data_IF_583181964050
#
_entry.id   IF_583181964050
#
_cell.length_a   1.000
_cell.length_b   1.000
_cell.length_c   1.000
_cell.angle_alpha   90.00
_cell.angle_beta   90.00
_cell.angle_gamma   90.00
#
_symmetry.space_group_name_H-M   'P 1'
#
loop_
_entity.id
_entity.type
_entity.pdbx_description
1 polymer ?
#
# COMPACT_ATOMS: atom_id res chain seq x y z
N UNK A 1 -31.61 -50.94 -39.22
CA UNK A 1 -30.62 -50.48 -38.27
C UNK A 1 -29.79 -49.62 -38.74
N UNK A 2 -30.22 -48.10 -39.09
CA UNK A 2 -29.22 -47.08 -39.28
C UNK A 2 -27.95 -47.09 -38.53
N UNK A 3 -26.78 -47.33 -38.64
CA UNK A 3 -25.56 -46.22 -37.70
C UNK A 3 -25.69 -44.58 -37.88
N UNK A 4 -26.36 -44.19 -37.14
CA UNK A 4 -26.30 -43.05 -36.65
C UNK A 4 -25.16 -43.17 -36.29
N UNK A 5 -24.29 -41.99 -37.25
CA UNK A 5 -23.18 -42.00 -36.82
C UNK A 5 -23.29 -40.62 -35.65
N UNK A 6 -22.87 -41.04 -34.72
CA UNK A 6 -22.54 -40.33 -33.50
C UNK A 6 -21.54 -39.32 -33.59
N UNK A 7 -21.83 -38.41 -34.15
CA UNK A 7 -21.04 -37.19 -34.06
C UNK A 7 -20.25 -37.19 -33.06
N UNK A 8 -18.57 -36.57 -33.11
CA UNK A 8 -18.08 -36.26 -32.02
C UNK A 8 -18.74 -34.89 -30.80
N UNK A 9 -19.61 -33.84 -31.52
CA UNK A 9 -20.54 -32.93 -31.36
C UNK A 9 -21.42 -33.68 -30.01
N UNK A 10 -21.40 -35.05 -30.28
CA UNK A 10 -22.83 -35.41 -29.05
C UNK A 10 -21.95 -36.45 -28.30
N UNK A 11 -21.11 -36.92 -28.45
CA UNK A 11 -20.20 -37.56 -27.82
C UNK A 11 -19.40 -36.59 -26.64
N UNK A 12 -19.30 -35.80 -27.19
CA UNK A 12 -18.83 -34.17 -26.01
C UNK A 12 -19.72 -33.41 -25.17
N UNK A 13 -21.08 -33.84 -25.79
CA UNK A 13 -21.81 -33.06 -25.06
C UNK A 13 -22.57 -34.11 -23.82
N UNK A 14 -22.19 -35.47 -23.78
CA UNK A 14 -22.83 -36.33 -22.94
C UNK A 14 -22.09 -36.71 -22.29
N UNK A 15 -20.56 -36.68 -22.49
CA UNK A 15 -19.64 -36.23 -21.59
C UNK A 15 -19.97 -35.18 -21.01
N UNK A 16 -20.26 -34.20 -21.39
CA UNK A 16 -20.25 -32.97 -20.39
C UNK A 16 -21.91 -32.92 -19.67
N UNK A 17 -22.77 -33.75 -19.99
CA UNK A 17 -24.03 -33.85 -18.99
C UNK A 17 -23.83 -34.70 -18.01
N UNK A 18 -23.25 -36.11 -18.29
CA UNK A 18 -22.78 -36.71 -17.27
C UNK A 18 -21.38 -35.77 -16.57
N UNK A 19 -20.63 -35.18 -16.55
CA UNK A 19 -20.22 -34.38 -15.91
C UNK A 19 -20.57 -33.80 -14.84
N UNK A 20 -21.61 -32.89 -15.16
CA UNK A 20 -22.48 -31.91 -14.32
C UNK A 20 -23.09 -33.07 -13.72
N UNK A 21 -23.91 -33.92 -14.35
CA UNK A 21 -24.47 -35.08 -13.26
C UNK A 21 -23.80 -35.48 -12.04
N UNK A 22 -22.79 -36.01 -12.50
CA UNK A 22 -22.32 -36.88 -11.21
C UNK A 22 -21.14 -35.26 -10.52
N UNK A 23 -21.30 -34.29 -10.94
CA UNK A 23 -20.48 -33.47 -9.94
C UNK A 23 -21.04 -33.14 -8.79
N UNK A 24 -20.34 -33.16 -7.27
CA UNK A 24 -20.73 -32.70 -6.57
C UNK A 24 -21.21 -31.59 -6.17
N UNK A 25 -22.62 -31.49 -5.47
CA UNK A 25 -23.41 -30.19 -5.50
C UNK A 25 -22.46 -28.99 -4.86
N UNK A 26 -21.47 -29.41 -3.74
CA UNK A 26 -20.56 -28.99 -2.88
C UNK A 26 -18.92 -29.55 -3.14
N UNK A 27 -18.45 -28.38 -2.99
CA UNK A 27 -16.79 -28.71 -3.04
C UNK A 27 -16.39 -29.05 -1.38
N UNK A 28 -15.73 -30.32 -1.75
CA UNK A 28 -15.41 -31.30 -0.28
C UNK A 28 -14.76 -30.34 0.91
N UNK A 29 -14.18 -29.09 0.65
CA UNK A 29 -13.49 -28.03 1.62
C UNK A 29 -14.60 -27.02 1.94
N UNK A 30 -16.01 -27.02 1.15
CA UNK A 30 -17.09 -25.96 1.10
C UNK A 30 -17.77 -26.44 3.02
N UNK A 31 -17.60 -25.45 3.78
CA UNK A 31 -18.53 -25.75 5.16
C UNK A 31 -19.68 -25.06 4.87
N UNK A 32 -20.50 -24.85 5.85
CA UNK A 32 -21.75 -24.43 6.06
C UNK A 32 -21.74 -23.05 5.97
N UNK A 33 -21.00 -22.55 6.78
CA UNK A 33 -20.88 -20.74 6.34
C UNK A 33 -20.14 -20.48 5.67
N UNK A 34 -19.22 -20.80 4.59
CA UNK A 34 -18.76 -20.68 3.27
C UNK A 34 -19.49 -19.71 2.08
N UNK A 35 -18.57 -18.81 1.49
CA UNK A 35 -19.71 -18.39 0.40
C UNK A 35 -19.89 -18.95 -0.59
N UNK A 36 -20.82 -18.95 -1.29
CA UNK A 36 -21.00 -19.98 -2.29
C UNK A 36 -20.39 -19.13 -3.63
N UNK A 37 -20.04 -19.98 -4.95
CA UNK A 37 -19.45 -19.61 -5.74
C UNK A 37 -19.89 -17.95 -6.65
N UNK A 38 -21.09 -18.08 -7.10
CA UNK A 38 -21.40 -16.82 -7.45
C UNK A 38 -21.66 -15.40 -6.33
N UNK A 39 -21.49 -15.68 -5.07
CA UNK A 39 -21.04 -14.57 -4.71
C UNK A 39 -19.62 -14.32 -4.55
N UNK A 40 -18.75 -15.05 -5.21
CA UNK A 40 -16.91 -14.65 -5.19
C UNK A 40 -17.26 -13.87 -6.25
N UNK A 41 -18.10 -13.83 -7.73
CA UNK A 41 -18.05 -13.63 -8.45
C UNK A 41 -18.84 -12.10 -8.43
N UNK A 42 -20.11 -11.85 -7.70
CA UNK A 42 -20.49 -10.59 -7.19
C UNK A 42 -19.71 -9.95 -6.06
N UNK A 43 -19.43 -10.13 -5.79
CA UNK A 43 -17.94 -9.57 -4.84
C UNK A 43 -16.78 -8.51 -5.72
N UNK A 44 -16.49 -9.07 -7.06
CA UNK A 44 -16.14 -8.36 -7.52
C UNK A 44 -16.22 -7.21 -7.90
N UNK A 45 -17.54 -6.78 -8.08
CA UNK A 45 -18.19 -6.11 -8.81
C UNK A 45 -19.02 -4.88 -7.48
N UNK A 46 -19.92 -5.62 -6.63
CA UNK A 46 -20.94 -5.18 -5.56
C UNK A 46 -19.70 -4.97 -4.37
N UNK A 47 -18.62 -5.24 -4.00
CA UNK A 47 -18.01 -5.54 -2.98
C UNK A 47 -18.45 -6.44 -2.01
N UNK A 48 -17.21 -6.97 -0.94
CA UNK A 48 -17.59 -7.39 0.02
C UNK A 48 -18.48 -6.95 1.09
N UNK A 49 -19.14 -7.47 2.56
CA UNK A 49 -19.20 -7.17 3.47
C UNK A 49 -18.20 -7.34 4.41
N UNK A 50 -18.22 -6.21 5.39
CA UNK A 50 -17.08 -6.70 6.28
C UNK A 50 -17.05 -8.28 7.02
N UNK A 51 -18.15 -8.57 7.42
CA UNK A 51 -18.58 -10.02 7.75
C UNK A 51 -18.31 -11.06 6.62
N UNK A 52 -18.09 -10.82 5.43
CA UNK A 52 -17.65 -11.97 4.56
C UNK A 52 -16.34 -11.55 4.21
N UNK A 53 -15.48 -10.47 4.07
CA UNK A 53 -13.79 -10.36 4.78
C UNK A 53 -13.59 -10.89 5.41
N UNK A 54 -14.25 -10.89 6.68
CA UNK A 54 -13.36 -11.26 7.97
C UNK A 54 -14.26 -13.15 7.91
N UNK A 55 -15.18 -13.52 7.35
CA UNK A 55 -15.31 -15.21 6.86
C UNK A 55 -13.80 -15.46 6.12
N UNK A 56 -13.72 -14.61 4.73
CA UNK A 56 -12.86 -15.17 3.98
C UNK A 56 -11.51 -15.45 4.54
N UNK A 57 -11.40 -14.13 5.14
CA UNK A 57 -9.58 -14.09 6.04
C UNK A 57 -9.64 -15.23 7.15
N UNK A 58 -10.82 -15.68 7.69
CA UNK A 58 -10.64 -16.34 8.87
C UNK A 58 -10.96 -17.97 8.95
N UNK A 59 -11.72 -18.36 7.60
CA UNK A 59 -12.61 -19.53 6.55
C UNK A 59 -11.84 -20.40 7.07
N UNK A 60 -12.32 -21.25 8.30
CA UNK A 60 -11.67 -22.93 9.15
C UNK A 60 -11.06 -23.77 7.89
N UNK A 61 -11.70 -23.77 6.95
CA UNK A 61 -11.78 -24.72 5.88
C UNK A 61 -10.49 -24.54 4.82
N UNK A 62 -10.52 -23.26 4.93
CA UNK A 62 -9.41 -22.46 3.78
C UNK A 62 -10.25 -22.49 2.16
N UNK A 63 -11.36 -22.79 2.21
CA UNK A 63 -12.59 -23.24 0.99
C UNK A 63 -12.47 -21.14 0.14
N UNK A 64 -13.19 -20.73 1.14
CA UNK A 64 -13.10 -19.39 0.63
C UNK A 64 -11.45 -18.57 -0.22
N UNK A 65 -10.71 -18.55 0.74
CA UNK A 65 -9.08 -18.48 0.00
C UNK A 65 -8.89 -19.20 -1.08
N UNK A 66 -9.19 -20.08 -1.01
CA UNK A 66 -8.79 -21.26 -2.15
C UNK A 66 -10.24 -20.42 -3.34
N UNK A 67 -10.74 -20.29 -3.00
CA UNK A 67 -12.04 -19.77 -4.53
C UNK A 67 -11.80 -18.38 -4.88
N UNK A 68 -11.75 -17.60 -3.57
CA UNK A 68 -10.37 -16.25 -4.18
C UNK A 68 -9.38 -16.98 -4.98
N UNK A 69 -8.36 -17.11 -4.74
CA UNK A 69 -7.13 -18.00 -5.78
C UNK A 69 -7.70 -18.48 -7.08
N UNK A 70 -8.83 -19.37 -6.94
CA UNK A 70 -9.45 -19.59 -8.59
C UNK A 70 -9.89 -18.06 -8.94
N UNK A 71 -10.69 -18.04 -8.35
CA UNK A 71 -11.72 -16.19 -9.61
C UNK A 71 -10.31 -15.33 -10.14
N UNK A 72 -8.89 -15.57 -9.54
CA UNK A 72 -7.48 -14.90 -9.92
C UNK A 72 -6.91 -15.20 -11.46
N UNK A 73 -7.30 -16.84 -12.04
CA UNK A 73 -7.13 -17.20 -13.10
C UNK A 73 -7.34 -16.64 -14.52
N UNK A 74 -8.84 -15.70 -14.38
CA UNK A 74 -8.88 -14.75 -15.39
C UNK A 74 -8.60 -13.57 -15.60
N UNK A 75 -8.24 -12.74 -14.24
CA UNK A 75 -7.78 -11.80 -14.06
C UNK A 75 -6.60 -12.03 -12.78
N UNK A 76 -5.68 -11.12 -13.26
CA UNK A 76 -4.38 -11.29 -12.02
C UNK A 76 -4.79 -10.56 -11.01
N UNK A 77 -4.08 -10.66 -9.32
CA UNK A 77 -4.48 -10.23 -8.62
C UNK A 77 -3.37 -8.07 -8.76
N UNK A 78 -4.39 -6.86 -8.49
CA UNK A 78 -4.02 -5.91 -8.04
C UNK A 78 -2.39 -5.61 -7.99
N UNK A 79 -1.80 -4.70 -8.63
CA UNK A 79 -0.48 -4.53 -7.63
C UNK A 79 -0.06 -4.50 -6.48
N UNK A 80 -1.31 -3.69 -5.74
CA UNK A 80 -1.35 -3.14 -4.47
C UNK A 80 -1.15 -4.29 -3.50
N UNK A 81 -1.87 -5.27 -3.93
CA UNK A 81 -2.47 -6.80 -3.49
C UNK A 81 -0.82 -7.07 -3.24
N UNK A 82 -0.30 -7.49 -4.20
CA UNK A 82 1.32 -7.86 -4.52
C UNK A 82 2.33 -7.36 -3.44
N UNK A 83 2.17 -6.35 -3.65
CA UNK A 83 2.99 -5.36 -2.62
C UNK A 83 3.06 -5.62 -1.15
N UNK A 84 1.51 -5.36 -0.93
CA UNK A 84 0.73 -5.94 0.49
C UNK A 84 1.50 -7.43 1.15
N UNK A 85 1.11 -8.30 0.00
CA UNK A 85 1.54 -9.64 0.41
C UNK A 85 2.96 -9.68 0.69
N UNK A 86 4.33 -9.06 -0.51
CA UNK A 86 5.38 -9.28 -0.29
C UNK A 86 5.67 -8.52 1.21
N UNK A 87 5.31 -7.09 1.47
CA UNK A 87 5.20 -6.68 2.85
C UNK A 87 5.00 -7.96 3.70
N UNK A 88 3.92 -8.92 3.67
CA UNK A 88 3.94 -9.81 4.79
C UNK A 88 2.17 -9.25 5.78
N UNK A 89 1.21 -8.15 4.55
CA UNK A 89 0.40 -7.34 5.23
C UNK A 89 -0.77 -7.43 4.64
N UNK A 90 -0.90 -8.52 3.50
CA UNK A 90 -2.05 -8.98 2.48
C UNK A 90 -2.94 -9.72 3.43
N UNK A 91 -4.42 -9.20 3.65
CA UNK A 91 -5.08 -9.89 4.66
C UNK A 91 -5.70 -11.87 4.02
N UNK A 92 -5.27 -11.70 2.46
CA UNK A 92 -5.70 -13.04 2.86
C UNK A 92 -4.59 -14.24 2.17
N UNK A 93 -3.48 -14.44 3.01
CA UNK A 93 -2.25 -14.90 2.46
C UNK A 93 -2.22 -16.35 1.83
N UNK A 94 -3.08 -17.16 2.01
CA UNK A 94 -3.48 -18.39 1.66
C UNK A 94 -4.29 -18.55 0.42
N UNK A 95 -4.37 -17.49 0.03
CA UNK A 95 -5.44 -16.93 -1.63
C UNK A 95 -3.88 -16.91 -2.52
N UNK A 96 -3.45 -15.87 -2.12
CA UNK A 96 -2.16 -15.58 -2.56
C UNK A 96 -1.20 -16.68 -2.78
N UNK A 97 -0.74 -17.43 -1.46
CA UNK A 97 0.26 -18.61 -1.60
C UNK A 97 -0.29 -19.39 -2.72
N UNK A 98 -1.77 -20.06 -3.14
CA UNK A 98 -2.07 -20.95 -3.30
C UNK A 98 -2.07 -20.12 -5.16
N UNK A 99 -2.08 -19.44 -5.29
CA UNK A 99 -2.07 -18.54 -7.26
C UNK A 99 -0.41 -18.53 -7.45
N UNK A 100 0.34 -18.19 -6.16
CA UNK A 100 2.15 -18.69 -6.78
C UNK A 100 2.36 -19.61 -6.77
N UNK A 101 2.03 -21.09 -6.01
CA UNK A 101 2.36 -22.21 -6.17
C UNK A 101 1.56 -23.30 -6.63
N UNK A 102 0.06 -22.70 -6.63
CA UNK A 102 -0.74 -24.04 -7.36
C UNK A 102 -1.09 -23.81 -8.99
N UNK A 103 -1.46 -22.44 -8.89
CA UNK A 103 -1.39 -22.11 -10.18
C UNK A 103 -0.62 -21.40 -10.94
N UNK A 104 0.42 -21.47 -10.41
CA UNK A 104 2.26 -20.95 -10.99
C UNK A 104 2.14 -20.02 -11.66
N UNK A 105 1.29 -18.87 -11.54
CA UNK A 105 1.53 -18.09 -12.06
C UNK A 105 2.62 -16.77 -12.30
N UNK A 106 3.51 -17.09 -13.61
CA UNK A 106 4.82 -16.49 -13.38
C UNK A 106 4.80 -15.15 -13.66
N UNK A 107 4.06 -14.20 -13.95
CA UNK A 107 3.63 -12.78 -14.09
C UNK A 107 3.98 -12.48 -12.54
N UNK A 108 3.33 -13.09 -11.79
CA UNK A 108 2.52 -12.20 -10.33
C UNK A 108 3.54 -12.96 -9.41
N UNK A 109 4.50 -14.05 -9.68
CA UNK A 109 5.42 -14.69 -8.82
C UNK A 109 6.90 -13.74 -9.21
N UNK A 110 7.14 -13.46 -10.18
CA UNK A 110 8.25 -12.45 -10.81
C UNK A 110 8.39 -10.89 -9.95
N UNK A 111 6.87 -10.59 -10.11
CA UNK A 111 6.43 -8.90 -9.03
C UNK A 111 6.83 -9.60 -7.76
N UNK A 112 5.97 -10.39 -7.15
CA UNK A 112 6.47 -10.77 -5.70
C UNK A 112 7.82 -10.68 -5.65
N UNK A 113 8.97 -11.18 -6.29
CA UNK A 113 9.72 -11.28 -6.14
C UNK A 113 11.04 -10.09 -5.81
N UNK A 114 10.55 -9.58 -7.05
CA UNK A 114 11.13 -8.16 -7.22
C UNK A 114 10.85 -7.15 -6.32
N UNK A 115 9.59 -7.39 -5.58
CA UNK A 115 9.08 -6.35 -4.78
C UNK A 115 9.75 -6.51 -2.94
N UNK A 116 10.16 -8.26 -3.16
CA UNK A 116 10.59 -8.74 -2.12
C UNK A 116 12.29 -8.30 -1.72
N UNK A 117 12.96 -8.51 -3.36
CA UNK A 117 14.49 -8.11 -3.23
C UNK A 117 14.49 -6.87 -2.91
N UNK A 118 13.31 -5.52 -3.57
CA UNK A 118 13.45 -4.04 -3.22
C UNK A 118 13.62 -3.63 -1.79
N UNK A 119 12.80 -4.69 -1.22
CA UNK A 119 12.37 -4.78 0.60
C UNK A 119 13.86 -5.19 1.06
N UNK A 120 14.51 -6.18 0.71
CA UNK A 120 15.73 -6.52 1.12
C UNK A 120 16.65 -5.45 1.19
N UNK A 121 16.93 -5.05 -0.48
CA UNK A 121 17.62 -3.80 -0.94
C UNK A 121 17.97 -2.28 0.24
N UNK A 122 16.51 -1.69 0.33
CA UNK A 122 15.83 -0.77 1.19
C UNK A 122 16.44 -1.39 2.89
N UNK A 123 16.40 -2.34 3.13
CA UNK A 123 16.73 -2.84 4.71
C UNK A 123 17.97 -2.90 4.60
N UNK A 124 18.73 -3.69 3.39
CA UNK A 124 20.40 -3.39 3.85
C UNK A 124 21.03 -2.10 2.99
N UNK A 125 20.49 -0.93 2.57
CA UNK A 125 20.49 0.08 2.43
C UNK A 125 20.62 0.59 3.81
N UNK A 126 19.33 0.75 4.61
CA UNK A 126 18.95 1.13 6.12
C UNK A 126 19.98 0.72 6.55
N UNK A 127 21.01 -0.24 6.61
CA UNK A 127 21.40 -0.86 7.61
C UNK A 127 23.30 -0.71 7.23
N UNK A 128 23.51 -0.29 6.08
CA UNK A 128 24.97 -0.24 5.37
C UNK A 128 25.22 1.42 5.44
N UNK A 129 23.45 2.07 5.76
CA UNK A 129 23.72 3.47 5.56
C UNK A 129 23.45 3.74 7.05
N UNK A 130 23.26 2.75 7.72
CA UNK A 130 22.24 3.21 9.37
C UNK A 130 23.48 3.50 10.71
N UNK A 131 24.84 2.47 10.53
CA UNK A 131 25.96 3.04 11.00
C UNK A 131 27.01 4.40 11.33
N UNK A 132 26.31 5.34 10.40
CA UNK A 132 27.10 6.31 9.60
C UNK A 132 26.22 7.74 9.86
N UNK A 133 25.20 7.71 9.40
CA UNK A 133 23.49 8.56 9.46
C UNK A 133 22.44 8.12 9.22
N UNK A 134 21.11 8.68 9.45
CA UNK A 134 20.03 8.20 10.13
C UNK A 134 19.31 6.90 11.08
N UNK A 135 20.30 7.65 12.63
CA UNK A 135 19.60 6.80 13.31
C UNK A 135 17.80 7.57 12.83
N UNK A 136 16.97 6.71 12.54
CA UNK A 136 15.66 7.70 12.39
C UNK A 136 15.31 7.72 13.93
N UNK A 137 15.34 8.76 14.60
CA UNK A 137 14.56 8.65 15.96
C UNK A 137 13.24 8.08 15.63
N UNK A 138 12.62 7.74 16.99
CA UNK A 138 11.52 7.05 16.97
C UNK A 138 10.06 7.88 16.56
N UNK A 139 10.84 9.22 16.33
CA UNK A 139 10.06 10.04 15.87
C UNK A 139 10.05 10.78 14.32
N UNK A 140 10.56 10.53 13.81
CA UNK A 140 10.83 11.05 12.47
C UNK A 140 9.85 10.15 11.51
N UNK A 141 8.90 11.35 10.99
CA UNK A 141 7.87 10.94 10.19
C UNK A 141 8.72 11.31 8.39
N UNK A 142 8.99 10.63 7.72
CA UNK A 142 9.45 10.49 6.28
C UNK A 142 7.68 10.44 5.25
N UNK A 143 7.82 11.90 4.19
CA UNK A 143 6.78 11.52 3.61
C UNK A 143 7.18 11.53 2.12
N UNK A 144 5.91 11.07 1.19
CA UNK A 144 6.04 10.33 0.02
C UNK A 144 6.82 11.43 -1.03
N UNK A 145 7.17 11.11 -2.45
CA UNK A 145 7.56 11.73 -3.27
C UNK A 145 6.68 13.42 -3.65
N UNK A 146 6.81 14.48 -4.39
CA UNK A 146 5.58 15.09 -4.60
C UNK A 146 6.07 15.15 -6.47
N UNK A 147 5.13 15.62 -6.55
CA UNK A 147 5.00 15.65 -7.73
C UNK A 147 4.20 17.53 -8.42
N UNK A 148 4.65 18.33 -9.16
CA UNK A 148 4.03 19.60 -9.60
C UNK A 148 2.86 19.51 -10.03
N UNK A 149 2.11 20.77 -9.70
CA UNK A 149 2.17 21.57 -8.94
C UNK A 149 1.97 21.46 -7.36
N UNK A 150 2.92 21.76 -6.57
CA UNK A 150 3.26 20.67 -4.90
C UNK A 150 2.10 21.18 -4.27
N UNK A 151 1.13 20.23 -3.89
CA UNK A 151 0.64 20.46 -2.89
C UNK A 151 0.41 19.44 -2.03
N UNK A 152 1.34 18.79 -1.17
CA UNK A 152 1.54 17.71 -0.11
C UNK A 152 0.81 17.90 1.11
N UNK A 153 -0.31 17.54 1.42
CA UNK A 153 -0.31 17.58 3.11
C UNK A 153 -0.38 16.05 3.53
N UNK A 154 0.43 15.73 4.61
CA UNK A 154 0.86 14.63 5.17
C UNK A 154 0.70 14.47 6.63
N UNK A 155 -0.03 13.14 7.04
CA UNK A 155 -0.10 12.92 8.87
C UNK A 155 0.56 12.00 8.97
N UNK A 156 2.05 12.25 10.25
CA UNK A 156 2.13 11.62 10.96
C UNK A 156 2.09 10.00 11.22
N UNK A 157 2.03 9.23 11.94
CA UNK A 157 1.45 7.50 11.97
C UNK A 157 0.86 7.79 12.98
N UNK A 158 1.33 8.31 14.03
CA UNK A 158 0.93 8.97 15.75
C UNK A 158 -0.21 9.79 15.36
N UNK A 159 -0.15 10.53 14.06
CA UNK A 159 -1.20 11.39 14.39
C UNK A 159 -0.70 12.77 15.23
N UNK A 160 0.64 13.00 15.48
CA UNK A 160 1.36 14.46 16.48
C UNK A 160 1.34 15.57 15.25
N UNK A 161 2.10 15.12 13.87
CA UNK A 161 2.68 16.16 13.09
C UNK A 161 1.41 16.14 11.56
N UNK A 162 1.35 17.27 11.14
CA UNK A 162 0.73 17.64 10.05
C UNK A 162 1.70 17.83 9.10
N UNK A 163 2.19 18.19 8.18
CA UNK A 163 3.12 18.64 7.12
C UNK A 163 2.35 18.80 5.92
N UNK A 164 2.49 20.22 5.77
CA UNK A 164 2.25 20.52 4.06
C UNK A 164 3.06 21.38 3.41
N UNK A 165 3.70 20.88 2.64
CA UNK A 165 4.11 21.59 1.41
C UNK A 165 3.65 22.14 0.40
N UNK A 166 3.74 23.33 0.05
CA UNK A 166 3.00 24.10 -0.82
C UNK A 166 4.43 24.90 -1.78
N UNK A 167 3.81 25.20 -3.21
CA UNK A 167 4.25 26.22 -3.61
C UNK A 167 3.34 27.52 -3.79
N UNK A 168 4.21 28.47 -2.90
CA UNK A 168 3.19 29.62 -3.10
C UNK A 168 3.02 30.56 -4.41
N UNK A 169 1.87 30.98 -4.36
CA UNK A 169 1.32 32.11 -5.52
C UNK A 169 2.71 33.35 -5.91
N UNK A 170 2.63 33.53 -7.05
CA UNK A 170 3.31 34.84 -7.33
C UNK A 170 2.68 36.21 -6.36
N UNK A 171 3.49 37.22 -6.15
CA UNK A 171 4.80 36.85 -6.65
C UNK A 171 6.35 36.42 -5.96
N UNK A 172 5.92 35.62 -4.98
CA UNK A 172 6.58 35.08 -4.02
C UNK A 172 7.16 33.57 -4.79
N UNK A 173 6.15 32.97 -4.91
CA UNK A 173 6.47 32.17 -5.82
C UNK A 173 7.74 30.63 -4.82
N UNK A 174 7.69 30.53 -3.55
CA UNK A 174 8.24 29.89 -3.30
C UNK A 174 7.91 28.80 -2.34
N UNK A 175 8.92 28.05 -2.18
CA UNK A 175 8.46 26.39 -2.15
C UNK A 175 8.80 26.61 -0.19
N UNK A 176 7.48 26.62 0.58
CA UNK A 176 7.15 26.51 1.95
C UNK A 176 6.49 25.19 2.60
N UNK A 177 7.18 24.90 3.97
CA UNK A 177 6.43 24.04 4.68
C UNK A 177 5.98 24.05 5.86
N UNK A 178 4.53 24.41 5.83
CA UNK A 178 4.17 24.44 7.40
C UNK A 178 3.69 22.69 8.09
N UNK A 179 4.19 23.06 9.24
CA UNK A 179 4.12 22.13 10.12
C UNK A 179 2.85 22.43 11.34
N UNK A 180 1.84 21.46 11.18
CA UNK A 180 1.39 21.39 12.57
C UNK A 180 1.27 20.23 13.62
N UNK A 181 1.25 20.59 14.68
CA UNK A 181 1.42 19.59 15.81
C UNK A 181 0.48 19.31 16.81
N UNK A 182 -1.21 19.51 16.69
CA UNK A 182 -1.97 19.28 17.35
C UNK A 182 -2.30 18.55 18.37
N UNK A 183 -1.27 17.43 18.91
CA UNK A 183 -0.53 16.81 19.84
C UNK A 183 0.12 17.18 20.72
N UNK A 184 1.11 18.04 20.31
CA UNK A 184 2.38 18.79 20.97
C UNK A 184 1.35 19.29 22.46
N UNK A 185 2.52 18.88 23.73
CA UNK A 185 2.16 19.31 24.71
C UNK A 185 2.10 21.02 25.28
N UNK A 186 1.69 21.17 26.57
CA UNK A 186 1.29 22.63 26.69
C UNK A 186 2.73 23.47 26.88
N UNK A 187 4.37 22.67 26.41
CA UNK A 187 5.25 23.21 26.42
C UNK A 187 5.68 24.03 25.43
N UNK A 188 5.11 23.38 24.21
CA UNK A 188 5.49 23.63 22.87
C UNK A 188 6.50 22.75 22.06
N UNK A 189 7.60 23.02 21.40
CA UNK A 189 8.86 21.79 20.77
C UNK A 189 9.30 22.64 19.84
N UNK A 190 10.12 22.06 19.16
CA UNK A 190 10.68 22.72 17.56
C UNK A 190 10.53 20.94 16.70
N UNK A 191 10.67 21.80 15.73
CA UNK A 191 10.79 20.85 14.56
C UNK A 191 11.94 20.90 13.74
N UNK A 192 12.07 19.83 13.23
CA UNK A 192 13.20 20.00 12.06
C UNK A 192 12.81 19.37 10.75
N UNK A 193 12.84 20.15 10.12
CA UNK A 193 11.82 19.93 8.61
C UNK A 193 13.37 19.58 7.58
N UNK A 194 13.21 18.73 6.66
CA UNK A 194 14.28 18.04 5.88
C UNK A 194 13.69 17.90 5.03
N UNK A 195 14.19 18.67 3.28
CA UNK A 195 13.97 18.08 2.02
C UNK A 195 15.14 17.69 2.02
N UNK A 196 14.97 16.47 1.40
CA UNK A 196 16.01 15.17 0.99
C UNK A 196 15.88 14.80 -0.33
N UNK A 197 16.39 15.87 -1.16
CA UNK A 197 16.41 15.06 -2.97
C UNK A 197 17.91 14.35 -3.23
N UNK A 198 17.49 14.27 -4.77
CA UNK A 198 19.10 13.28 -4.97
C UNK A 198 20.08 14.01 -4.76
N UNK A 199 20.36 15.38 -4.97
CA UNK A 199 21.22 16.01 -5.48
C UNK A 199 21.48 17.29 -4.22
N UNK A 200 20.87 17.37 -2.87
CA UNK A 200 21.22 17.96 -2.35
C UNK A 200 20.18 17.84 -0.98
N UNK A 201 20.30 18.29 0.60
CA UNK A 201 19.75 18.44 1.62
C UNK A 201 19.13 19.71 1.98
N UNK A 202 17.88 19.71 1.83
CA UNK A 202 17.77 21.27 2.79
C UNK A 202 17.23 21.34 4.06
N UNK A 203 17.89 21.68 5.41
CA UNK A 203 17.28 21.68 6.72
C UNK A 203 16.57 23.17 7.00
N UNK A 204 16.20 23.04 7.88
CA UNK A 204 15.37 24.37 8.64
C UNK A 204 14.80 23.98 10.02
N UNK A 205 15.12 24.35 11.69
CA UNK A 205 14.65 24.17 12.46
C UNK A 205 13.84 25.26 13.01
N UNK A 206 12.35 24.76 13.08
CA UNK A 206 11.32 25.76 13.17
C UNK A 206 10.79 25.46 15.22
N UNK A 207 10.75 26.84 15.64
CA UNK A 207 10.12 26.84 16.38
C UNK A 207 8.39 26.88 16.42
N UNK A 208 7.83 26.27 17.02
CA UNK A 208 6.12 26.10 17.36
C UNK A 208 5.82 27.07 18.04
N UNK A 209 5.04 27.46 17.70
CA UNK A 209 4.23 28.84 17.83
C UNK A 209 2.80 28.42 18.08
N UNK A 210 2.23 29.02 19.51
CA UNK A 210 1.01 28.36 19.97
C UNK A 210 0.06 29.32 19.20
N UNK A 211 -1.26 28.51 18.21
CA UNK A 211 -2.05 29.05 17.64
C UNK A 211 -3.29 28.98 18.37
N UNK A 212 -5.00 29.20 18.01
CA UNK A 212 -5.81 28.87 17.98
C UNK A 212 -6.93 27.43 17.73
N UNK A 213 -5.57 26.59 16.52
CA UNK A 213 -5.63 25.83 16.48
C UNK A 213 -4.53 24.92 16.65
N UNK A 214 -3.80 24.85 17.72
CA UNK A 214 -2.88 24.29 17.82
C UNK A 214 -1.27 24.68 18.36
N UNK A 215 -0.35 24.04 17.77
CA UNK A 215 1.28 24.50 17.34
C UNK A 215 1.35 24.63 16.00
N UNK A 216 1.85 25.39 15.43
CA UNK A 216 1.89 25.57 14.25
C UNK A 216 3.41 25.88 13.83
N UNK A 217 4.26 25.59 12.70
CA UNK A 217 5.78 26.54 12.45
C UNK A 217 5.44 26.48 10.70
N UNK A 218 5.72 27.44 10.19
CA UNK A 218 6.43 27.70 8.91
C UNK A 218 7.86 27.97 8.67
N UNK A 219 8.34 27.66 7.55
CA UNK A 219 9.38 27.49 7.00
C UNK A 219 9.10 28.17 5.36
N UNK A 220 10.08 28.71 4.80
CA UNK A 220 10.28 29.23 3.45
C UNK A 220 11.83 28.28 3.52
N UNK A 221 11.60 27.48 1.97
CA UNK A 221 12.93 27.28 1.42
C UNK A 221 13.65 27.69 0.38
N UNK A 222 13.30 29.10 0.10
CA UNK A 222 13.44 29.82 -0.83
C UNK A 222 12.70 29.81 -1.77
N UNK A 223 12.86 30.59 -3.20
CA UNK A 223 12.10 30.53 -4.70
C UNK A 223 11.98 28.71 -5.17
N UNK A 224 10.96 29.06 -5.42
CA UNK A 224 10.19 26.99 -6.06
C UNK A 224 11.40 26.74 -6.71
N UNK A 225 11.66 27.03 -7.66
CA UNK A 225 12.99 26.71 -8.95
C UNK A 225 14.42 26.08 -8.37
N UNK A 226 14.50 27.57 -7.71
CA UNK A 226 15.97 27.35 -6.93
C UNK A 226 15.75 25.84 -6.11
N UNK A 227 14.81 25.47 -5.03
CA UNK A 227 14.62 25.06 -4.27
C UNK A 227 14.50 23.43 -5.09
N UNK A 228 13.74 23.46 -5.93
CA UNK A 228 13.87 21.94 -6.64
C UNK A 228 14.78 21.80 -8.02
N UNK A 229 15.44 22.53 -8.02
CA UNK A 229 16.97 22.37 -9.36
C UNK A 229 17.86 21.98 -8.18
N UNK A 230 17.57 21.95 -7.10
CA UNK A 230 18.75 21.63 -6.00
C UNK A 230 18.28 20.27 -5.64
N UNK A 231 17.09 20.25 -4.91
CA UNK A 231 16.39 18.70 -5.07
C UNK A 231 17.07 18.04 -5.83
N UNK A 232 16.10 18.01 -6.64
CA UNK A 232 16.24 17.56 -8.53
C UNK A 232 14.65 16.94 -8.60
N UNK A 233 14.46 16.15 -9.40
CA UNK A 233 12.95 15.63 -10.12
C UNK A 233 11.97 14.72 -8.80
N UNK A 234 12.70 13.77 -8.08
CA UNK A 234 12.76 13.05 -6.72
C UNK A 234 12.98 13.43 -5.57
N UNK A 235 12.45 13.64 -4.26
CA UNK A 235 12.85 14.39 -3.42
C UNK A 235 11.80 13.84 -2.51
N UNK A 236 12.35 13.91 -0.93
CA UNK A 236 11.41 13.73 0.04
C UNK A 236 11.19 14.67 1.30
N UNK A 237 10.20 14.90 2.16
CA UNK A 237 10.17 15.57 3.64
C UNK A 237 10.54 14.44 4.51
N UNK A 238 10.98 14.84 5.67
CA UNK A 238 10.74 14.48 6.51
C UNK A 238 11.05 15.82 7.79
N UNK A 239 10.20 15.14 8.85
CA UNK A 239 9.34 16.41 9.92
C UNK A 239 9.71 15.57 11.22
N UNK A 240 10.78 15.88 12.17
CA UNK A 240 11.24 15.47 13.35
C UNK A 240 10.91 16.49 14.25
N UNK A 241 10.32 16.11 15.16
CA UNK A 241 9.02 16.66 16.67
C UNK A 241 10.59 15.99 17.73
N UNK A 242 10.88 18.00 18.32
CA UNK A 242 11.73 17.53 19.42
C UNK A 242 10.97 18.17 20.22
N UNK A 243 10.66 17.18 21.62
CA UNK A 243 9.94 18.04 23.26
C UNK A 243 11.48 19.04 23.43
N UNK A 244 10.19 20.27 23.97
CA UNK A 244 11.31 20.97 24.84
C UNK A 244 12.48 19.83 25.89
N UNK A 245 13.77 20.31 26.12
CA UNK A 245 14.57 20.05 27.30
C UNK A 245 13.93 20.29 28.69
N UNK A 246 13.77 19.15 29.13
CA UNK A 246 12.66 19.42 30.73
C UNK A 246 13.83 19.81 31.73
#
# INVERSE_FOLDING_TARGET
MSNEEFTLAQAMKLLYEQEVASAPERHALEGPECLRLPRFARGAIEQWTEAEREHVRTCPTGYCQRMLALSWRGEHPPLAHLSQYARGEYPYPKAMQFHLEHDRCGRCRVVVRVLETLRTVAATVAVVYGEGLLRQPEEAAAFAEPRAPVYLCQTSADGKLIVTVVETDPPEHELKVYVEAPGCGEGGGRVRVTLAGESATLERELELEKTEFGWEAEASFGKFEEAVARLGEDWVVVAVFREPEG
#
